data_IF_463447428563
#
_entry.id   IF_463447428563
#
_cell.length_a   1.000
_cell.length_b   1.000
_cell.length_c   1.000
_cell.angle_alpha   90.00
_cell.angle_beta   90.00
_cell.angle_gamma   90.00
#
_symmetry.space_group_name_H-M   'P 1'
#
loop_
_entity.id
_entity.type
_entity.pdbx_description
1 polymer ?
#
# COMPACT_ATOMS: atom_id res chain seq x y z
N UNK A 1 -2.28 64.17 -51.61
CA UNK A 1 -3.27 63.34 -50.62
C UNK A 1 -4.30 64.12 -50.20
N UNK A 2 -5.42 63.59 -50.09
CA UNK A 2 -6.12 64.21 -49.58
C UNK A 2 -6.25 63.99 -47.91
N UNK A 3 -6.54 65.10 -47.37
CA UNK A 3 -6.98 65.11 -45.56
C UNK A 3 -7.78 63.93 -45.24
N UNK A 4 -8.78 63.63 -46.08
CA UNK A 4 -9.79 62.40 -45.59
C UNK A 4 -9.49 60.79 -45.82
N UNK A 5 -8.51 60.79 -46.74
CA UNK A 5 -7.69 59.77 -47.06
C UNK A 5 -6.70 59.33 -45.95
N UNK A 6 -6.25 60.19 -44.88
CA UNK A 6 -4.96 60.12 -44.67
C UNK A 6 -5.70 59.79 -42.96
N UNK A 7 -6.91 60.52 -42.45
CA UNK A 7 -7.55 60.29 -41.64
C UNK A 7 -8.09 58.66 -41.43
N UNK A 8 -8.44 58.23 -42.94
CA UNK A 8 -9.40 56.63 -42.60
C UNK A 8 -7.97 55.55 -42.61
N UNK A 9 -6.88 55.82 -43.50
CA UNK A 9 -5.82 54.95 -43.08
C UNK A 9 -5.32 54.89 -41.74
N UNK A 10 -5.47 56.19 -41.02
CA UNK A 10 -5.01 55.89 -39.63
C UNK A 10 -5.78 55.35 -38.97
N UNK A 11 -7.04 55.55 -38.33
CA UNK A 11 -8.00 54.62 -38.28
C UNK A 11 -7.94 53.33 -38.19
N UNK A 12 -7.73 52.95 -39.94
CA UNK A 12 -7.58 51.67 -40.20
C UNK A 12 -6.95 51.23 -38.98
N UNK A 13 -5.22 51.50 -39.65
CA UNK A 13 -4.03 51.15 -38.60
C UNK A 13 -4.13 50.95 -37.28
N UNK A 14 -5.21 51.95 -36.37
CA UNK A 14 -5.66 52.20 -35.20
C UNK A 14 -6.31 50.50 -34.82
N UNK A 15 -7.27 50.36 -35.54
CA UNK A 15 -8.19 49.33 -35.59
C UNK A 15 -7.22 47.69 -35.67
N UNK A 16 -5.84 47.90 -36.61
CA UNK A 16 -5.70 46.45 -36.83
C UNK A 16 -4.36 46.43 -35.40
N UNK A 17 -4.26 47.33 -34.78
CA UNK A 17 -2.98 47.85 -33.67
C UNK A 17 -3.98 47.55 -32.25
N UNK A 18 -5.18 47.67 -32.38
CA UNK A 18 -5.86 46.93 -31.48
C UNK A 18 -6.30 45.69 -31.43
N UNK A 19 -6.83 45.17 -32.30
CA UNK A 19 -6.85 44.03 -32.61
C UNK A 19 -6.11 42.98 -32.57
N UNK A 20 -4.51 42.97 -32.81
CA UNK A 20 -3.91 42.66 -32.92
C UNK A 20 -3.31 41.81 -31.01
N UNK A 21 -3.62 43.06 -29.93
CA UNK A 21 -3.43 43.14 -28.70
C UNK A 21 -4.05 42.01 -27.97
N UNK A 22 -5.53 41.78 -28.16
CA UNK A 22 -6.72 40.84 -28.18
C UNK A 22 -6.06 39.02 -28.36
N UNK A 23 -4.74 39.08 -28.98
CA UNK A 23 -4.52 37.67 -29.28
C UNK A 23 -3.58 37.20 -27.93
N UNK A 24 -2.97 38.38 -27.27
CA UNK A 24 -1.64 38.04 -25.82
C UNK A 24 -2.90 37.49 -24.71
N UNK A 25 -4.01 36.80 -25.34
CA UNK A 25 -4.54 35.82 -24.21
C UNK A 25 -3.46 34.83 -23.74
N UNK A 26 -2.01 35.35 -22.64
CA UNK A 26 -1.56 34.46 -22.12
C UNK A 26 -3.07 33.36 -21.35
N UNK A 27 -2.21 31.79 -22.15
CA UNK A 27 -3.16 30.77 -21.40
C UNK A 27 -2.08 30.29 -20.31
N UNK A 28 -2.31 31.12 -19.22
CA UNK A 28 -1.77 30.49 -17.97
C UNK A 28 -2.21 29.00 -17.70
N UNK A 29 -1.20 28.12 -18.70
CA UNK A 29 -1.19 26.93 -17.92
C UNK A 29 -1.31 26.43 -16.22
N UNK A 30 -2.61 26.62 -15.45
CA UNK A 30 -2.74 26.36 -14.36
C UNK A 30 -1.82 25.16 -13.97
N UNK A 31 -0.94 25.03 -14.39
CA UNK A 31 -0.05 23.66 -13.27
C UNK A 31 -0.64 23.27 -12.03
N UNK A 32 -1.79 22.47 -12.06
CA UNK A 32 -1.80 21.80 -10.84
C UNK A 32 -0.67 20.84 -10.45
N UNK A 33 -0.27 21.06 -9.27
CA UNK A 33 0.98 20.89 -8.50
C UNK A 33 0.21 19.38 -7.65
N UNK A 34 0.43 18.57 -8.09
CA UNK A 34 0.39 17.45 -6.77
C UNK A 34 1.15 16.20 -6.75
N UNK A 35 1.06 15.47 -5.42
CA UNK A 35 2.01 14.25 -5.22
C UNK A 35 1.64 13.60 -5.92
N UNK A 36 2.96 13.06 -6.95
CA UNK A 36 3.05 11.76 -6.95
C UNK A 36 3.46 10.72 -6.16
N UNK A 37 2.44 9.68 -6.12
CA UNK A 37 2.75 8.39 -5.15
C UNK A 37 2.61 7.15 -6.29
N UNK A 38 4.00 6.67 -6.29
CA UNK A 38 4.26 5.19 -6.73
C UNK A 38 4.16 3.91 -5.87
N UNK A 39 3.18 2.93 -6.48
CA UNK A 39 3.17 1.67 -5.81
C UNK A 39 4.60 0.49 -5.63
N UNK A 40 5.05 0.48 -4.38
CA UNK A 40 5.78 -0.50 -4.51
C UNK A 40 5.60 -1.84 -4.57
N UNK A 41 6.08 -2.45 -5.81
CA UNK A 41 5.43 -4.25 -6.07
C UNK A 41 6.41 -5.18 -5.28
N UNK A 42 6.06 -6.53 -5.33
CA UNK A 42 6.36 -7.77 -5.44
C UNK A 42 5.66 -8.55 -6.09
N UNK A 43 6.42 -9.69 -6.38
CA UNK A 43 5.74 -10.67 -6.90
C UNK A 43 5.08 -11.59 -6.22
N UNK A 44 4.39 -12.46 -6.73
CA UNK A 44 3.44 -13.02 -6.00
C UNK A 44 4.22 -14.42 -5.40
N UNK A 45 5.44 -14.88 -6.55
CA UNK A 45 6.58 -15.70 -6.14
C UNK A 45 7.39 -15.14 -4.85
N UNK A 46 7.93 -14.28 -4.78
CA UNK A 46 8.84 -13.45 -3.55
C UNK A 46 7.82 -13.04 -2.89
N UNK A 47 6.67 -12.94 -2.61
CA UNK A 47 5.04 -13.02 -1.41
C UNK A 47 5.75 -14.54 -0.69
N UNK A 48 4.74 -15.44 -1.47
CA UNK A 48 4.87 -16.70 -1.31
C UNK A 48 6.26 -17.52 -0.64
N UNK A 49 7.42 -16.81 -0.96
CA UNK A 49 8.64 -17.60 -0.25
C UNK A 49 9.46 -16.77 0.38
N UNK A 50 8.61 -14.89 0.97
CA UNK A 50 9.29 -14.25 2.03
C UNK A 50 8.52 -14.98 3.46
N UNK A 51 8.19 -16.15 3.10
CA UNK A 51 7.03 -16.27 5.30
C UNK A 51 8.18 -17.07 5.41
N UNK A 52 8.50 -16.76 6.53
CA UNK A 52 9.94 -16.92 7.64
C UNK A 52 9.28 -17.42 9.48
N UNK A 53 9.94 -18.41 9.96
CA UNK A 53 9.71 -17.84 11.19
C UNK A 53 11.05 -17.31 11.64
N UNK A 54 11.17 -16.44 12.36
CA UNK A 54 12.08 -15.08 12.91
C UNK A 54 12.47 -15.67 14.32
N UNK A 55 13.31 -15.27 15.00
CA UNK A 55 13.30 -14.59 16.51
C UNK A 55 12.80 -13.89 16.71
N UNK A 56 12.08 -13.49 18.02
CA UNK A 56 11.16 -12.45 18.50
C UNK A 56 11.60 -11.11 18.08
N UNK A 57 10.21 -10.46 18.06
CA UNK A 57 10.62 -8.65 16.72
C UNK A 57 9.59 -7.98 18.26
N UNK A 58 10.31 -7.04 17.94
CA UNK A 58 9.34 -5.69 18.13
C UNK A 58 7.94 -5.89 17.83
N UNK A 59 6.30 -4.90 18.34
CA UNK A 59 5.41 -5.17 17.93
C UNK A 59 5.44 -3.83 17.42
N UNK A 60 4.49 -3.70 16.07
CA UNK A 60 4.90 -2.50 15.37
C UNK A 60 3.08 -2.09 15.85
N UNK A 61 2.50 -2.95 15.32
CA UNK A 61 0.70 -2.47 15.10
C UNK A 61 0.27 -3.63 15.52
N UNK A 62 -0.46 -4.05 16.69
CA UNK A 62 -1.35 -5.37 17.52
C UNK A 62 -2.42 -5.15 16.34
N UNK A 63 -2.87 -6.53 16.05
CA UNK A 63 -3.91 -6.60 15.21
C UNK A 63 -4.76 -7.59 16.28
N UNK A 64 -5.13 -8.82 15.77
CA UNK A 64 -6.20 -9.48 16.57
C UNK A 64 -4.99 -10.64 17.14
N UNK A 65 -5.83 -10.85 18.83
CA UNK A 65 -5.44 -11.90 19.34
C UNK A 65 -5.58 -12.93 19.43
N UNK A 66 -4.81 -14.16 19.37
CA UNK A 66 -5.56 -15.73 19.21
C UNK A 66 -5.30 -16.22 20.82
N UNK A 67 -5.98 -16.52 21.73
CA UNK A 67 -5.22 -18.19 22.61
C UNK A 67 -5.58 -19.03 22.29
N UNK A 68 -4.58 -20.19 22.75
CA UNK A 68 -4.71 -21.75 22.09
C UNK A 68 -3.51 -21.83 22.95
N UNK A 69 -4.02 -23.34 23.90
CA UNK A 69 -3.51 -23.64 24.93
C UNK A 69 -2.90 -23.05 25.72
N UNK A 70 -1.42 -23.04 25.70
CA UNK A 70 -0.38 -22.08 26.57
C UNK A 70 0.72 -21.39 25.71
N UNK A 71 -0.13 -20.93 24.56
CA UNK A 71 0.37 -19.58 23.67
C UNK A 71 -0.46 -18.99 23.38
N UNK A 72 -0.10 -17.58 23.13
CA UNK A 72 -0.97 -16.47 23.19
C UNK A 72 -0.03 -16.13 21.16
N UNK A 73 -1.06 -16.13 20.14
CA UNK A 73 -0.56 -15.49 19.37
C UNK A 73 -1.35 -13.93 18.70
N UNK A 74 -0.18 -13.14 18.29
CA UNK A 74 -0.80 -11.64 18.32
C UNK A 74 -0.07 -11.47 16.66
N UNK A 75 -1.25 -11.32 15.88
CA UNK A 75 -1.22 -10.58 14.86
C UNK A 75 -0.66 -9.09 15.13
N UNK A 76 0.59 -8.83 14.28
CA UNK A 76 1.48 -7.47 13.73
C UNK A 76 0.75 -7.12 12.52
N UNK A 77 -0.24 -6.81 12.06
CA UNK A 77 -0.88 -6.19 10.93
C UNK A 77 -0.03 -5.84 9.83
N UNK A 78 -0.10 -6.18 8.55
CA UNK A 78 -0.08 -6.86 7.83
C UNK A 78 2.18 -7.39 7.45
N UNK A 79 2.33 -7.76 8.74
CA UNK A 79 3.51 -7.67 9.44
C UNK A 79 3.94 -9.34 9.46
N UNK A 80 3.01 -9.97 10.12
CA UNK A 80 3.38 -10.97 10.60
C UNK A 80 2.37 -11.83 11.67
N UNK A 81 2.79 -12.49 12.51
CA UNK A 81 2.11 -13.29 14.44
C UNK A 81 3.48 -13.48 14.84
N UNK A 82 3.09 -12.32 16.35
CA UNK A 82 3.77 -12.78 17.44
C UNK A 82 3.37 -14.40 17.94
N UNK A 83 4.38 -15.30 18.38
CA UNK A 83 4.34 -16.20 19.16
C UNK A 83 4.67 -15.92 20.75
N UNK A 84 4.03 -15.92 21.83
CA UNK A 84 4.23 -15.77 22.79
C UNK A 84 4.10 -17.61 23.88
N UNK A 85 4.66 -17.67 24.72
CA UNK A 85 4.62 -19.00 25.64
C UNK A 85 3.90 -18.00 26.90
N UNK A 86 2.87 -18.00 26.48
CA UNK A 86 1.62 -18.14 28.19
C UNK A 86 1.80 -19.12 29.54
N UNK A 87 2.57 -20.11 29.53
CA UNK A 87 2.50 -21.04 30.45
C UNK A 87 2.84 -20.72 31.93
N UNK A 88 3.37 -19.37 31.71
CA UNK A 88 3.50 -18.96 33.06
C UNK A 88 2.88 -17.55 32.72
N UNK A 89 1.56 -17.18 33.51
CA UNK A 89 1.01 -15.88 32.87
C UNK A 89 1.61 -14.86 33.29
N UNK A 90 2.09 -15.00 34.61
CA UNK A 90 2.99 -13.73 35.50
C UNK A 90 4.13 -13.42 34.84
N UNK A 91 5.14 -14.23 33.43
CA UNK A 91 5.64 -13.84 33.23
C UNK A 91 5.67 -14.50 31.76
N UNK A 92 5.08 -13.82 30.83
CA UNK A 92 4.88 -14.21 29.06
C UNK A 92 5.81 -14.28 28.31
N UNK A 93 6.09 -14.78 27.67
CA UNK A 93 7.41 -15.13 27.01
C UNK A 93 7.29 -14.73 25.30
N UNK A 94 7.76 -13.99 24.83
CA UNK A 94 7.95 -14.03 23.11
C UNK A 94 8.95 -14.78 22.75
N UNK A 95 8.64 -15.98 22.05
CA UNK A 95 9.75 -17.06 22.07
C UNK A 95 9.71 -17.10 20.09
N UNK A 96 8.98 -16.60 19.09
CA UNK A 96 9.39 -15.84 18.07
C UNK A 96 7.97 -15.34 17.06
N UNK A 97 8.57 -15.33 15.79
CA UNK A 97 7.73 -13.85 14.93
C UNK A 97 7.30 -15.34 13.71
N UNK A 98 6.52 -15.16 13.01
CA UNK A 98 6.67 -15.95 11.73
C UNK A 98 5.60 -15.04 10.62
N UNK A 99 7.00 -14.40 10.37
CA UNK A 99 6.73 -13.50 9.62
C UNK A 99 5.49 -13.93 8.23
N UNK A 100 4.72 -13.08 7.96
CA UNK A 100 3.54 -12.84 6.46
C UNK A 100 3.27 -11.77 6.32
N UNK A 101 3.94 -11.41 5.52
CA UNK A 101 3.09 -9.83 4.70
C UNK A 101 1.88 -10.32 4.46
N UNK A 102 1.47 -8.81 4.75
CA UNK A 102 -0.16 -8.53 3.88
C UNK A 102 -1.13 -9.65 5.02
N UNK A 103 -0.54 -10.31 6.61
CA UNK A 103 -1.46 -10.86 7.57
C UNK A 103 -2.12 -9.76 8.40
N UNK A 104 -3.44 -9.99 8.38
CA UNK A 104 -4.48 -9.02 9.17
C UNK A 104 -5.39 -9.82 9.92
N UNK A 105 -5.69 -11.23 9.68
CA UNK A 105 -5.99 -11.91 10.50
C UNK A 105 -5.73 -13.48 10.53
N UNK A 106 -5.59 -14.06 11.75
CA UNK A 106 -5.53 -15.36 12.33
C UNK A 106 -6.63 -16.23 12.57
N UNK A 107 -6.39 -17.31 12.49
CA UNK A 107 -7.21 -18.37 13.69
C UNK A 107 -6.81 -19.93 14.07
N UNK A 108 -6.84 -20.52 14.79
CA UNK A 108 -6.05 -21.84 15.60
C UNK A 108 -7.41 -22.59 15.34
N UNK A 109 -6.84 -23.81 14.85
CA UNK A 109 -7.77 -25.26 15.15
C UNK A 109 -7.34 -25.96 15.13
N UNK A 110 -6.80 -27.37 15.93
CA UNK A 110 -6.34 -28.93 15.36
C UNK A 110 -5.39 -28.62 15.56
N UNK A 111 -4.36 -27.89 16.05
CA UNK A 111 -2.56 -27.71 16.38
C UNK A 111 -2.54 -27.13 14.61
N UNK A 112 -3.22 -26.22 13.71
CA UNK A 112 -3.18 -25.88 12.28
C UNK A 112 -3.32 -24.42 12.90
N UNK A 113 -2.52 -23.25 12.29
CA UNK A 113 -2.83 -21.74 12.24
C UNK A 113 -3.05 -21.69 10.68
N UNK A 114 -3.89 -21.05 10.68
CA UNK A 114 -4.74 -20.28 9.34
C UNK A 114 -4.57 -19.03 9.57
N UNK A 115 -3.81 -18.21 8.47
CA UNK A 115 -3.53 -16.94 8.24
C UNK A 115 -3.56 -16.46 6.79
N UNK A 116 -4.25 -15.06 6.55
CA UNK A 116 -4.29 -14.67 5.43
C UNK A 116 -2.98 -14.46 4.71
N UNK A 117 -2.38 -13.81 3.64
CA UNK A 117 -1.31 -13.30 3.55
C UNK A 117 -1.88 -12.53 1.54
N UNK A 118 -2.26 -11.40 1.85
CA UNK A 118 -2.68 -10.70 1.04
C UNK A 118 -4.32 -11.32 0.33
N UNK A 119 -4.22 -12.05 -0.75
CA UNK A 119 -4.76 -13.12 -1.31
C UNK A 119 -4.64 -14.29 -0.89
N UNK A 120 -3.88 -14.57 -0.58
CA UNK A 120 -3.87 -16.26 0.18
C UNK A 120 -3.65 -16.63 1.25
N UNK A 121 -4.85 -17.99 1.41
CA UNK A 121 -4.64 -18.49 2.97
C UNK A 121 -3.51 -19.33 2.99
N UNK A 122 -2.64 -18.65 4.13
CA UNK A 122 -1.65 -20.30 4.76
C UNK A 122 -1.95 -20.98 5.58
N UNK A 123 -1.80 -21.87 5.68
CA UNK A 123 -2.22 -23.06 6.97
C UNK A 123 -0.51 -23.40 7.34
N UNK A 124 -0.13 -23.39 8.74
CA UNK A 124 1.27 -23.73 9.30
C UNK A 124 0.68 -24.63 10.23
N UNK A 125 1.82 -25.93 10.39
CA UNK A 125 1.69 -27.02 11.27
C UNK A 125 2.35 -26.18 12.77
N UNK A 126 1.32 -26.26 13.79
CA UNK A 126 1.84 -25.49 15.13
C UNK A 126 2.14 -26.99 16.08
N UNK A 127 2.02 -28.22 15.81
CA UNK A 127 1.72 -29.35 16.54
C UNK A 127 3.15 -29.18 17.79
N UNK A 128 4.40 -28.66 16.67
CA UNK A 128 5.36 -28.54 17.43
C UNK A 128 5.61 -26.67 17.59
N UNK A 129 5.32 -25.99 18.07
CA UNK A 129 5.81 -24.41 18.37
C UNK A 129 7.07 -24.00 18.12
N UNK A 130 8.17 -24.86 18.09
CA UNK A 130 9.67 -24.47 17.75
C UNK A 130 9.78 -24.92 16.35
N UNK A 131 8.84 -25.94 16.03
CA UNK A 131 9.14 -26.45 14.26
C UNK A 131 7.78 -25.81 13.62
N UNK A 132 7.25 -24.56 13.41
CA UNK A 132 6.36 -24.25 13.03
C UNK A 132 6.78 -24.04 11.66
N UNK A 133 5.86 -25.05 10.52
CA UNK A 133 5.74 -25.07 9.07
C UNK A 133 4.73 -24.54 8.29
N UNK A 134 5.30 -24.58 7.43
CA UNK A 134 3.93 -24.18 6.27
C UNK A 134 3.42 -25.58 5.56
N UNK A 135 2.43 -26.02 6.03
CA UNK A 135 1.76 -27.28 5.78
C UNK A 135 0.88 -27.29 4.34
N UNK A 136 0.31 -26.05 4.18
CA UNK A 136 -0.48 -26.15 3.24
C UNK A 136 -0.75 -24.53 2.67
N UNK A 137 -1.20 -24.37 1.09
CA UNK A 137 -1.21 -22.86 0.68
C UNK A 137 -2.63 -22.80 -0.16
N UNK A 138 -3.85 -22.15 -0.19
CA UNK A 138 -4.59 -21.98 -0.72
C UNK A 138 -4.48 -20.43 -1.68
N UNK A 139 -4.05 -20.34 -2.67
CA UNK A 139 -3.84 -19.15 -3.91
C UNK A 139 -5.02 -18.20 -4.04
N UNK A 140 -4.96 -16.95 -4.18
CA UNK A 140 -6.45 -16.39 -4.44
C UNK A 140 -7.61 -17.15 -3.72
N UNK A 141 -7.56 -17.04 -3.00
CA UNK A 141 -9.35 -17.41 -2.31
C UNK A 141 -9.79 -16.09 -1.56
N UNK A 142 -9.14 -15.13 -1.17
CA UNK A 142 -9.53 -13.54 -0.48
C UNK A 142 -9.62 -12.36 -1.60
N UNK A 143 -10.45 -11.93 -1.42
CA UNK A 143 -10.28 -10.35 -2.25
C UNK A 143 -8.88 -9.54 -2.00
N UNK A 144 -8.49 -8.63 -2.69
CA UNK A 144 -6.95 -8.39 -2.76
C UNK A 144 -7.46 -6.99 -1.85
N UNK A 145 -6.32 -6.46 -0.87
CA UNK A 145 -6.62 -5.25 0.13
C UNK A 145 -5.46 -4.94 -0.34
N UNK A 146 -5.59 -3.69 -0.79
CA UNK A 146 -4.60 -2.54 -1.25
C UNK A 146 -3.68 -1.92 0.16
N UNK A 147 -2.43 -1.94 0.62
CA UNK A 147 -1.36 -1.37 1.92
C UNK A 147 -2.69 0.03 1.39
N UNK A 148 -2.73 0.50 2.98
CA UNK A 148 -2.97 1.52 3.32
C UNK A 148 -2.13 3.16 2.68
N UNK A 149 -2.80 3.93 2.20
CA UNK A 149 -2.58 5.11 1.66
C UNK A 149 -1.98 5.84 1.96
N UNK A 150 -0.04 6.41 2.08
CA UNK A 150 0.22 7.44 2.96
C UNK A 150 -0.55 8.20 3.04
N UNK A 151 -0.41 8.74 4.09
CA UNK A 151 -0.82 10.12 4.63
C UNK A 151 0.17 11.44 4.31
N UNK A 152 -0.41 12.55 3.19
CA UNK A 152 0.13 13.22 2.72
C UNK A 152 0.08 14.85 3.50
N UNK A 153 0.73 15.57 3.91
CA UNK A 153 0.24 16.53 4.81
C UNK A 153 0.59 17.57 4.39
N UNK A 154 0.60 18.09 2.66
CA UNK A 154 0.66 19.83 2.32
C UNK A 154 -0.45 20.07 1.46
N UNK A 155 -1.60 19.67 1.57
CA UNK A 155 -2.99 20.36 1.29
C UNK A 155 -2.82 20.12 -0.53
N UNK A 156 -2.02 19.51 -1.07
CA UNK A 156 -1.97 19.16 -2.72
C UNK A 156 -2.91 17.67 -2.96
N UNK A 157 -3.39 17.74 -4.09
CA UNK A 157 -4.09 16.38 -4.43
C UNK A 157 -2.97 15.85 -4.88
N UNK A 158 -3.37 14.31 -4.48
CA UNK A 158 -2.75 13.24 -4.60
C UNK A 158 -2.92 12.45 -6.27
N UNK A 159 -2.05 11.82 -6.82
CA UNK A 159 -2.12 10.87 -8.25
C UNK A 159 -1.37 9.91 -7.57
N UNK A 160 -2.39 8.46 -7.54
CA UNK A 160 -1.80 7.43 -7.76
C UNK A 160 -1.46 6.88 -8.91
N UNK A 161 -0.16 6.00 -9.25
CA UNK A 161 -0.08 6.11 -10.26
C UNK A 161 0.28 4.39 -10.11
N UNK A 162 -0.86 3.93 -10.98
CA UNK A 162 -1.23 2.71 -11.28
C UNK A 162 -0.84 1.37 -12.49
N UNK A 163 0.16 2.59 -13.50
CA UNK A 163 0.47 2.11 -14.25
C UNK A 163 1.31 1.37 -14.61
N UNK A 164 1.24 0.20 -15.61
CA UNK A 164 2.01 -0.96 -15.83
C UNK A 164 2.33 -1.99 -14.58
N UNK A 165 1.46 -2.28 -13.56
CA UNK A 165 1.35 -3.37 -12.57
C UNK A 165 1.12 -4.45 -12.96
N UNK A 166 1.95 -5.49 -13.71
CA UNK A 166 1.94 -7.08 -13.97
C UNK A 166 0.36 -7.46 -13.26
N UNK A 167 -0.21 -8.62 -13.88
CA UNK A 167 -1.08 -9.59 -13.24
C UNK A 167 -0.12 -10.50 -11.78
N UNK A 168 0.89 -10.59 -12.12
CA UNK A 168 1.76 -10.90 -11.49
C UNK A 168 2.51 -10.71 -9.91
N UNK A 169 2.23 -9.26 -9.83
CA UNK A 169 2.32 -8.81 -8.81
C UNK A 169 1.17 -8.47 -8.23
N UNK A 170 1.52 -8.03 -6.20
CA UNK A 170 1.10 -7.30 -5.56
C UNK A 170 1.68 -5.54 -5.21
N UNK A 171 0.80 -4.85 -4.67
CA UNK A 171 1.73 -3.18 -4.10
C UNK A 171 1.42 -4.05 -2.78
N UNK A 172 2.77 -3.73 -2.18
CA UNK A 172 3.05 -4.32 -0.78
C UNK A 172 3.14 -2.74 0.33
N UNK A 173 3.11 -1.55 -0.64
CA UNK A 173 3.81 -0.27 0.50
C UNK A 173 3.38 1.14 -0.83
N UNK A 174 3.92 1.90 -0.98
CA UNK A 174 3.75 3.22 -1.29
C UNK A 174 5.10 4.07 -1.10
N UNK A 175 5.81 5.00 -2.12
CA UNK A 175 6.20 5.79 -2.16
C UNK A 175 6.52 6.81 -2.64
#
# INVERSE_FOLDING_TARGET
>A
INKTQMKSTFYFLLIITSFSLAFMSCDNEDYETYNVVTPVTMSLSELRSSVKVLPPQKTIESGKIYVYDEFVFINDVEKGIHIIDNSVPSAPKKISFLKILGNRDIAVKDQMLFADSYTDLVVFDISDIRKIAEKNRLNNVFPYYYPAYPTIDNNLPVEYNYQNISSDKIIVDWN
#
